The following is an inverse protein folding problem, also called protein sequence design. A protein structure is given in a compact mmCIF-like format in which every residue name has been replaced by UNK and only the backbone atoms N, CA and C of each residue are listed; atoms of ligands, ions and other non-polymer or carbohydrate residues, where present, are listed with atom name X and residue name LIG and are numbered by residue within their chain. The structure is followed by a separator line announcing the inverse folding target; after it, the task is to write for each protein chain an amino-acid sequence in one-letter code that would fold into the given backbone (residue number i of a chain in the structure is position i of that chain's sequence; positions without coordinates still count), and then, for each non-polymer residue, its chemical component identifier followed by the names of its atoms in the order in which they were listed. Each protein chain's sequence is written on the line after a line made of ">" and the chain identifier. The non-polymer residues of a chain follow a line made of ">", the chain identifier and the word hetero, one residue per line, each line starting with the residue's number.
data_IF_455412022068
#
_entry.id   IF_455412022068
#
_cell.length_a   1.000
_cell.length_b   1.000
_cell.length_c   1.000
_cell.angle_alpha   90.00
_cell.angle_beta   90.00
_cell.angle_gamma   90.00
#
_symmetry.space_group_name_H-M   'P 1'
#
loop_
_entity.id
_entity.type
_entity.pdbx_description
1 polymer ?
#
# COMPACT_ATOMS: atom_id res chain seq x y z
N UNK A 1 48.26 18.74 -2.60
CA UNK A 1 49.87 18.28 -3.39
C UNK A 1 50.09 16.68 -3.14
N UNK A 2 50.17 16.62 -4.46
CA UNK A 2 51.04 14.91 -4.61
C UNK A 2 52.20 14.40 -3.83
N UNK A 3 51.98 13.16 -3.78
CA UNK A 3 53.23 11.97 -3.29
C UNK A 3 52.82 10.70 -4.23
N UNK A 4 53.84 10.77 -5.28
CA UNK A 4 53.82 9.64 -6.39
C UNK A 4 55.78 8.88 -5.27
N UNK A 5 55.09 7.40 -5.62
CA UNK A 5 56.36 6.97 -5.47
C UNK A 5 56.33 5.68 -4.94
N UNK A 6 56.83 4.24 -5.28
CA UNK A 6 57.51 4.15 -6.22
C UNK A 6 57.09 2.65 -7.40
N UNK A 7 57.56 2.84 -8.48
CA UNK A 7 58.10 1.57 -9.17
C UNK A 7 58.70 0.92 -8.76
N UNK A 8 58.77 -0.83 -8.68
CA UNK A 8 60.01 -1.67 -9.05
C UNK A 8 59.55 -2.80 -9.57
N UNK A 9 59.71 -2.85 -11.15
CA UNK A 9 59.72 -4.08 -12.16
C UNK A 9 60.74 -4.79 -11.72
N UNK A 10 60.92 -6.05 -11.85
CA UNK A 10 61.65 -6.91 -12.94
C UNK A 10 61.43 -8.76 -12.89
N UNK A 11 61.30 -8.92 -14.22
CA UNK A 11 61.23 -10.29 -14.63
C UNK A 11 62.67 -11.57 -13.83
N UNK A 12 62.23 -12.60 -13.69
CA UNK A 12 62.55 -13.46 -14.63
C UNK A 12 62.31 -15.03 -14.38
N UNK A 13 62.01 -15.73 -15.47
CA UNK A 13 62.85 -16.86 -15.56
C UNK A 13 61.94 -18.31 -15.41
N UNK A 14 61.56 -19.39 -16.19
CA UNK A 14 60.86 -20.34 -16.29
C UNK A 14 61.35 -21.12 -15.71
N UNK A 15 60.37 -22.88 -15.80
CA UNK A 15 60.75 -24.35 -15.74
C UNK A 15 60.21 -25.15 -15.20
N UNK A 16 59.60 -26.29 -15.96
CA UNK A 16 59.46 -27.39 -15.63
C UNK A 16 58.16 -28.23 -14.99
N UNK A 17 57.15 -29.02 -15.20
CA UNK A 17 56.84 -30.35 -15.56
C UNK A 17 56.45 -30.86 -14.03
N UNK A 18 55.25 -31.60 -13.79
CA UNK A 18 54.90 -32.73 -13.18
C UNK A 18 55.21 -33.35 -12.27
N UNK A 19 54.38 -33.28 -11.27
CA UNK A 19 53.31 -34.98 -10.77
C UNK A 19 52.42 -34.46 -9.78
N UNK A 20 51.26 -35.12 -10.33
CA UNK A 20 50.22 -36.04 -9.10
C UNK A 20 50.03 -35.46 -7.89
N UNK A 21 48.28 -35.28 -7.20
CA UNK A 21 48.23 -34.96 -6.44
C UNK A 21 46.90 -34.33 -5.71
N UNK A 22 45.99 -35.01 -6.14
CA UNK A 22 44.80 -34.62 -5.51
C UNK A 22 44.54 -35.41 -3.82
N UNK A 23 44.15 -35.37 -3.16
CA UNK A 23 42.76 -34.25 -3.05
C UNK A 23 42.72 -33.59 -1.26
N UNK A 24 41.97 -32.40 -1.38
CA UNK A 24 41.12 -32.09 0.56
C UNK A 24 40.36 -30.90 -0.43
N UNK A 25 39.18 -31.46 -0.35
CA UNK A 25 38.01 -30.52 -0.34
C UNK A 25 38.41 -28.99 0.82
N UNK A 26 38.75 -28.06 0.47
CA UNK A 26 38.01 -27.07 1.05
C UNK A 26 36.58 -26.32 1.26
N UNK A 27 35.99 -26.97 2.15
CA UNK A 27 34.59 -26.79 2.53
C UNK A 27 34.65 -25.56 2.76
N UNK A 28 34.22 -24.28 1.79
CA UNK A 28 34.12 -22.97 1.76
C UNK A 28 32.46 -23.24 3.22
N UNK A 29 33.14 -22.44 4.15
CA UNK A 29 31.42 -22.38 5.07
C UNK A 29 30.86 -21.55 4.57
N UNK A 30 30.33 -21.66 3.83
CA UNK A 30 29.09 -20.51 3.40
C UNK A 30 28.67 -19.78 4.20
N UNK A 31 28.82 -18.26 4.95
CA UNK A 31 27.60 -18.02 6.05
C UNK A 31 26.32 -18.25 5.66
N UNK A 32 25.03 -18.94 6.72
CA UNK A 32 24.31 -19.26 6.34
C UNK A 32 23.34 -17.75 5.88
N UNK A 33 23.08 -17.52 4.29
CA UNK A 33 22.25 -16.39 4.00
C UNK A 33 21.40 -16.01 5.43
N UNK A 34 20.93 -15.01 5.22
CA UNK A 34 19.54 -14.73 6.35
C UNK A 34 18.85 -14.92 5.80
N UNK A 35 17.82 -16.09 6.76
CA UNK A 35 16.51 -16.72 6.11
C UNK A 35 15.73 -15.74 6.02
N UNK A 36 15.21 -15.86 4.61
CA UNK A 36 14.11 -14.87 3.84
C UNK A 36 13.29 -14.74 4.92
N UNK A 37 12.88 -14.74 6.52
CA UNK A 37 11.65 -14.44 7.02
C UNK A 37 11.19 -13.07 7.23
N UNK A 38 11.90 -12.06 7.21
CA UNK A 38 11.87 -10.92 7.18
C UNK A 38 11.36 -10.12 6.42
N UNK A 39 11.37 -10.84 5.28
CA UNK A 39 10.72 -10.26 4.07
C UNK A 39 8.80 -10.35 3.53
N UNK A 40 8.40 -10.90 4.70
CA UNK A 40 7.15 -11.75 4.84
C UNK A 40 6.10 -10.57 5.26
N UNK A 41 6.06 -9.15 4.56
CA UNK A 41 5.60 -8.42 5.34
C UNK A 41 4.67 -6.99 4.18
N UNK A 42 4.93 -7.74 2.67
CA UNK A 42 3.96 -7.15 1.57
C UNK A 42 2.90 -7.78 0.88
N UNK A 43 2.63 -8.92 1.43
CA UNK A 43 1.41 -10.00 0.71
C UNK A 43 0.39 -10.77 1.24
N UNK A 44 0.37 -10.57 2.69
CA UNK A 44 -0.36 -11.25 3.24
C UNK A 44 -1.89 -11.08 2.71
N UNK A 45 -2.88 -12.06 2.11
CA UNK A 45 -4.58 -11.67 2.21
C UNK A 45 -4.74 -10.68 3.13
N UNK A 46 -5.59 -9.98 3.29
CA UNK A 46 -6.25 -9.41 4.76
C UNK A 46 -7.40 -10.10 4.98
N UNK A 47 -7.89 -10.71 6.23
CA UNK A 47 -9.02 -11.46 6.15
C UNK A 47 -10.16 -10.46 6.61
N UNK A 48 -11.35 -11.00 6.10
CA UNK A 48 -12.43 -10.00 6.28
C UNK A 48 -12.94 -9.50 7.76
N UNK A 49 -12.76 -10.50 8.89
CA UNK A 49 -13.13 -10.45 10.39
C UNK A 49 -12.24 -9.09 10.91
N UNK A 50 -10.73 -9.36 10.05
CA UNK A 50 -9.60 -7.95 10.45
C UNK A 50 -10.17 -6.94 9.80
N UNK A 51 -11.36 -6.66 8.65
CA UNK A 51 -11.57 -5.75 7.73
C UNK A 51 -12.58 -5.19 8.81
N UNK A 52 -13.77 -6.17 9.25
CA UNK A 52 -14.47 -5.68 9.84
C UNK A 52 -14.41 -5.16 11.41
N UNK A 53 -13.37 -5.60 11.89
CA UNK A 53 -12.96 -5.33 13.33
C UNK A 53 -12.05 -3.90 13.35
N UNK A 54 -11.72 -3.50 11.71
CA UNK A 54 -11.06 -1.97 12.12
C UNK A 54 -11.97 -0.81 12.64
N UNK A 55 -10.91 -0.08 13.48
CA UNK A 55 -11.23 1.14 14.04
C UNK A 55 -12.76 2.18 12.82
N UNK A 56 -13.39 2.57 13.43
CA UNK A 56 -13.67 4.26 12.95
C UNK A 56 -13.30 5.04 13.02
N UNK A 57 -12.44 5.29 14.07
CA UNK A 57 -11.90 6.40 14.45
C UNK A 57 -10.61 5.81 14.58
N UNK A 58 -8.90 6.51 14.31
CA UNK A 58 -7.84 6.06 13.99
C UNK A 58 -7.01 7.11 15.33
N UNK A 59 -6.26 6.91 16.03
CA UNK A 59 -5.42 7.84 16.71
C UNK A 59 -3.78 7.88 16.32
N UNK A 60 -3.62 8.81 15.96
CA UNK A 60 -2.21 9.43 15.49
C UNK A 60 -1.48 10.49 15.87
N UNK A 61 -0.70 10.21 17.40
CA UNK A 61 -1.02 11.07 18.02
C UNK A 61 -1.36 11.81 19.27
N UNK A 62 -1.58 13.37 18.20
CA UNK A 62 -2.37 13.92 19.13
C UNK A 62 -4.00 14.48 17.98
N UNK A 63 -3.95 13.51 16.58
CA UNK A 63 -4.71 13.52 15.78
C UNK A 63 -5.85 12.37 15.73
N UNK A 64 -6.82 12.67 15.50
CA UNK A 64 -8.21 11.79 15.44
C UNK A 64 -8.81 11.68 13.98
N UNK A 65 -7.88 10.48 13.32
CA UNK A 65 -8.28 10.53 11.66
C UNK A 65 -10.26 10.20 11.74
N UNK A 66 -10.98 10.05 10.96
CA UNK A 66 -11.99 9.80 10.79
C UNK A 66 -12.21 9.50 8.90
N UNK A 67 -13.05 8.22 8.74
CA UNK A 67 -13.26 8.04 6.94
C UNK A 67 -14.67 8.72 6.69
N UNK A 68 -14.42 9.35 5.99
CA UNK A 68 -16.22 9.85 5.04
C UNK A 68 -15.45 8.87 3.78
N UNK A 69 -16.56 8.60 3.27
CA UNK A 69 -16.65 7.59 1.50
C UNK A 69 -18.12 8.08 1.23
N UNK A 70 -17.91 8.33 -0.25
CA UNK A 70 -18.75 8.23 -0.85
C UNK A 70 -18.80 7.24 -2.48
N UNK A 71 -19.50 6.68 -1.93
CA UNK A 71 -19.65 5.29 -3.60
C UNK A 71 -21.04 5.67 -4.23
N UNK A 72 -20.58 5.64 -5.26
CA UNK A 72 -21.79 5.99 -6.08
C UNK A 72 -21.34 4.83 -7.89
N UNK A 73 -22.50 4.88 -8.15
CA UNK A 73 -22.73 4.49 -9.74
C UNK A 73 -23.32 5.18 -10.85
N UNK A 74 -22.31 5.58 -11.93
CA UNK A 74 -23.03 6.87 -13.05
C UNK A 74 -24.26 5.98 -13.79
N UNK A 75 -25.31 6.38 -14.26
CA UNK A 75 -26.59 6.19 -15.07
C UNK A 75 -26.02 6.75 -16.47
N UNK A 76 -25.77 8.47 -16.40
CA UNK A 76 -25.39 8.98 -17.60
C UNK A 76 -23.77 9.91 -17.54
N UNK A 77 -23.76 10.28 -18.86
CA UNK A 77 -24.76 10.59 -20.30
C UNK A 77 -24.75 9.31 -21.23
N UNK A 78 -23.48 8.52 -21.25
CA UNK A 78 -23.79 7.74 -22.09
C UNK A 78 -22.98 6.28 -20.69
N UNK A 79 -24.06 5.39 -20.73
CA UNK A 79 -23.51 3.96 -20.20
C UNK A 79 -24.25 3.08 -20.54
N UNK A 80 -23.82 1.76 -19.99
CA UNK A 80 -24.25 0.46 -20.54
C UNK A 80 -25.59 0.01 -19.73
N UNK A 81 -26.51 -0.51 -20.22
CA UNK A 81 -28.15 -0.94 -19.85
C UNK A 81 -27.85 -0.76 -17.98
N UNK A 82 -26.51 -1.57 -17.38
CA UNK A 82 -26.47 -1.76 -16.31
C UNK A 82 -25.67 -0.53 -15.45
N UNK A 83 -25.57 0.27 -16.30
CA UNK A 83 -24.90 1.48 -15.44
C UNK A 83 -23.44 0.94 -15.26
N UNK A 84 -22.69 2.13 -15.19
CA UNK A 84 -21.19 2.36 -14.97
C UNK A 84 -20.92 1.48 -13.77
N UNK A 85 -19.60 0.74 -13.50
CA UNK A 85 -18.92 0.10 -12.54
C UNK A 85 -19.00 0.65 -11.38
N UNK A 86 -18.97 0.37 -10.14
CA UNK A 86 -19.21 0.94 -9.09
C UNK A 86 -17.38 2.06 -8.78
N UNK A 87 -17.86 3.32 -8.15
CA UNK A 87 -16.49 4.20 -7.71
C UNK A 87 -17.15 4.42 -6.06
N UNK A 88 -15.81 5.22 -5.75
CA UNK A 88 -15.80 5.01 -4.86
C UNK A 88 -14.73 6.29 -4.38
N UNK A 89 -15.02 7.24 -3.23
CA UNK A 89 -14.47 8.47 -3.37
C UNK A 89 -13.87 8.42 -2.13
N UNK A 90 -12.88 8.86 -1.22
CA UNK A 90 -12.38 8.12 0.20
C UNK A 90 -11.63 9.81 0.44
N UNK A 91 -12.23 10.48 2.14
CA UNK A 91 -11.53 11.63 2.29
C UNK A 91 -11.48 10.91 4.24
N UNK A 92 -9.58 10.58 4.19
CA UNK A 92 -9.53 10.82 5.44
C UNK A 92 -9.22 12.48 6.44
N UNK A 93 -10.17 12.61 7.30
CA UNK A 93 -10.55 14.18 8.08
C UNK A 93 -9.33 13.68 9.44
N UNK A 94 -8.70 14.73 9.38
CA UNK A 94 -8.05 14.28 10.67
C UNK A 94 -8.82 15.59 11.88
N UNK A 95 -8.75 15.40 12.87
CA UNK A 95 -9.45 16.50 14.51
C UNK A 95 -8.28 16.42 15.38
N UNK A 96 -7.76 17.62 15.47
CA UNK A 96 -7.71 19.45 15.30
C UNK A 96 -7.05 19.20 13.97
N UNK A 97 -6.81 20.02 13.32
CA UNK A 97 -6.50 20.25 11.84
C UNK A 97 -4.84 20.51 12.01
N UNK A 98 -4.25 19.27 11.59
CA UNK A 98 -2.63 19.79 11.73
C UNK A 98 -1.98 21.06 10.97
N UNK A 99 -0.65 21.46 10.94
CA UNK A 99 -0.13 22.41 10.46
C UNK A 99 0.41 22.18 8.65
N UNK A 100 0.88 20.57 8.69
CA UNK A 100 1.28 19.97 7.98
C UNK A 100 0.35 19.28 7.06
N UNK A 101 0.29 19.29 5.67
CA UNK A 101 -0.87 18.44 4.83
C UNK A 101 -0.60 17.05 5.45
N UNK A 102 -1.69 16.46 5.73
CA UNK A 102 -2.01 15.18 5.97
C UNK A 102 -1.17 14.05 4.90
N UNK A 103 -1.04 14.32 3.67
CA UNK A 103 -0.67 13.80 2.08
C UNK A 103 1.21 13.98 2.19
N UNK A 104 1.77 14.64 3.17
CA UNK A 104 2.82 15.08 2.69
C UNK A 104 3.80 13.73 4.20
N UNK A 105 2.88 13.31 4.83
CA UNK A 105 3.20 12.01 5.96
C UNK A 105 2.04 10.54 5.76
N UNK A 106 1.28 10.75 5.74
CA UNK A 106 0.15 9.52 5.21
C UNK A 106 -0.23 9.31 3.82
N UNK A 107 -0.40 8.41 3.34
CA UNK A 107 -0.62 7.55 2.13
C UNK A 107 -2.00 7.01 2.38
N UNK A 108 -3.09 7.09 1.72
CA UNK A 108 -4.02 5.85 1.47
C UNK A 108 -3.53 5.27 0.14
N UNK A 109 -3.66 4.09 0.67
CA UNK A 109 -2.84 3.18 -0.32
C UNK A 109 -3.98 2.25 -1.07
N UNK A 110 -4.86 1.40 -0.35
CA UNK A 110 -6.18 0.44 -0.56
C UNK A 110 -7.28 0.75 0.04
N UNK A 111 -8.44 0.46 -0.93
CA UNK A 111 -9.86 0.63 -0.46
C UNK A 111 -10.31 -1.37 -0.17
N UNK A 112 -10.92 -1.38 0.46
CA UNK A 112 -11.84 -2.30 0.64
C UNK A 112 -13.09 -2.38 0.83
N UNK A 113 -14.27 -2.93 0.02
CA UNK A 113 -15.37 -3.21 0.64
C UNK A 113 -16.44 -4.79 0.89
N UNK A 114 -16.78 -4.27 1.84
CA UNK A 114 -17.56 -5.63 2.30
C UNK A 114 -18.96 -4.98 2.00
N UNK A 115 -19.57 -5.70 1.16
CA UNK A 115 -21.55 -5.44 0.17
C UNK A 115 -21.68 -6.70 1.46
N UNK A 116 -23.05 -6.47 1.62
CA UNK A 116 -24.65 -7.49 1.98
C UNK A 116 -23.76 -8.53 3.04
N UNK A 117 -25.12 -9.37 3.70
CA UNK A 117 -24.73 -10.77 4.35
C UNK A 117 -23.78 -11.60 4.36
N UNK A 118 -23.53 -11.69 2.90
CA UNK A 118 -22.72 -12.78 2.83
C UNK A 118 -21.18 -12.39 2.64
N UNK A 119 -20.96 -11.12 3.12
CA UNK A 119 -19.62 -10.73 2.87
C UNK A 119 -18.81 -10.15 1.60
N UNK A 120 -19.60 -9.97 0.58
CA UNK A 120 -18.82 -9.98 -0.66
C UNK A 120 -17.76 -8.98 -0.32
N UNK A 121 -16.97 -9.19 -1.00
CA UNK A 121 -15.67 -8.24 -0.93
C UNK A 121 -14.95 -7.29 -2.48
N UNK A 122 -14.46 -6.64 -2.50
CA UNK A 122 -14.27 -5.77 -3.68
C UNK A 122 -12.65 -4.86 -2.84
N UNK A 123 -11.44 -4.99 -3.66
CA UNK A 123 -10.17 -4.31 -3.13
C UNK A 123 -9.86 -3.29 -4.66
N UNK A 124 -9.23 -2.25 -4.10
CA UNK A 124 -8.36 -1.37 -5.29
C UNK A 124 -7.81 -0.56 -4.80
N UNK A 125 -6.31 -0.33 -5.43
CA UNK A 125 -5.32 0.43 -4.97
C UNK A 125 -6.40 2.15 -5.36
N UNK A 126 -5.68 2.39 -4.03
CA UNK A 126 -6.42 3.97 -4.08
C UNK A 126 -5.44 4.87 -4.62
N UNK A 127 -6.00 6.20 -5.86
CA UNK A 127 -4.90 7.02 -6.60
C UNK A 127 -5.37 7.86 -5.90
N UNK A 128 -4.23 9.36 -5.39
CA UNK A 128 -4.79 10.23 -4.58
C UNK A 128 -5.51 11.41 -5.43
N UNK A 129 -6.19 12.36 -5.21
CA UNK A 129 -6.68 13.07 -5.57
C UNK A 129 -5.98 14.15 -6.08
N UNK A 130 -5.98 14.78 -7.41
CA UNK A 130 -5.19 15.16 -8.05
C UNK A 130 -5.51 16.98 -7.50
N UNK A 131 -6.67 17.58 -7.17
CA UNK A 131 -6.53 18.56 -6.63
C UNK A 131 -6.11 19.36 -5.88
N UNK A 132 -5.54 20.27 -6.00
CA UNK A 132 -4.67 21.81 -5.83
C UNK A 132 -5.60 22.86 -4.28
N UNK A 133 -6.62 22.19 -3.95
CA UNK A 133 -7.42 22.75 -3.16
C UNK A 133 -7.80 21.64 -2.07
N UNK A 134 -7.09 20.65 -1.86
CA UNK A 134 -7.59 19.80 -0.70
C UNK A 134 -7.04 20.56 0.52
N UNK A 135 -8.13 20.52 2.11
CA UNK A 135 -7.27 21.46 2.92
C UNK A 135 -6.30 20.48 3.70
N UNK A 136 -5.13 20.84 4.55
CA UNK A 136 -4.10 20.64 5.16
C UNK A 136 -4.71 19.12 5.91
N UNK A 137 -5.66 19.07 6.86
CA UNK A 137 -6.30 17.85 7.57
C UNK A 137 -7.25 17.19 6.72
N UNK A 138 -7.31 17.19 5.63
CA UNK A 138 -7.74 16.57 4.89
C UNK A 138 -7.09 15.59 3.53
N UNK A 139 -7.05 13.84 3.56
CA UNK A 139 -6.22 12.93 2.60
C UNK A 139 -7.24 12.53 1.59
N UNK A 140 -7.52 13.27 0.14
CA UNK A 140 -8.57 12.44 -0.79
C UNK A 140 -8.57 11.50 -1.63
N UNK A 141 -8.89 10.50 -1.59
CA UNK A 141 -8.77 9.71 -2.97
C UNK A 141 -9.64 8.64 -3.52
N UNK A 142 -9.12 8.11 -4.74
CA UNK A 142 -10.57 7.76 -5.10
C UNK A 142 -10.07 6.43 -5.97
N UNK A 143 -10.97 5.36 -5.82
CA UNK A 143 -10.57 4.09 -6.90
C UNK A 143 -12.30 3.90 -7.57
N UNK A 144 -11.58 3.00 -8.82
CA UNK A 144 -12.96 2.96 -10.08
C UNK A 144 -13.15 1.37 -10.50
N UNK A 145 -13.61 1.04 -11.00
CA UNK A 145 -13.62 -0.16 -11.60
C UNK A 145 -14.34 -1.55 -10.36
N UNK A 146 -15.00 -1.22 -9.95
CA UNK A 146 -16.06 -1.84 -8.94
C UNK A 146 -17.14 -2.92 -9.27
N UNK A 147 -17.24 -3.44 -8.57
CA UNK A 147 -18.43 -4.45 -8.98
C UNK A 147 -20.04 -3.78 -9.37
N UNK A 148 -20.89 -4.25 -9.87
CA UNK A 148 -22.18 -3.73 -10.36
C UNK A 148 -23.53 -4.43 -9.51
N UNK A 149 -22.72 -3.40 -8.08
CA UNK A 149 -23.63 -3.99 -6.68
C UNK A 149 -24.43 -2.96 -6.66
N UNK A 150 -25.95 -2.62 -6.90
CA UNK A 150 -27.52 -1.86 -6.62
C UNK A 150 -27.27 -1.28 -6.01
N UNK A 151 -27.49 0.08 -6.48
CA UNK A 151 -27.64 1.22 -5.81
C UNK A 151 -28.64 1.41 -4.57
N UNK A 152 -28.56 1.76 -3.38
CA UNK A 152 -29.41 1.71 -2.46
C UNK A 152 -28.76 0.56 -1.05
N UNK A 153 -27.86 -0.21 -1.93
CA UNK A 153 -27.15 -1.29 -1.06
C UNK A 153 -26.27 -0.51 0.07
N UNK A 154 -25.82 -1.05 1.26
CA UNK A 154 -25.00 -0.79 1.95
C UNK A 154 -23.83 -1.74 2.45
N UNK A 155 -22.49 -0.86 2.23
CA UNK A 155 -21.07 -1.15 2.23
C UNK A 155 -20.38 -0.77 3.54
N UNK A 156 -19.77 -1.36 4.34
CA UNK A 156 -18.67 -0.91 4.74
C UNK A 156 -17.75 -0.96 3.83
N UNK A 157 -16.74 0.20 4.17
CA UNK A 157 -15.53 0.59 3.59
C UNK A 157 -14.77 0.92 4.22
N UNK A 158 -13.66 -0.14 4.09
CA UNK A 158 -12.86 0.26 4.96
C UNK A 158 -10.78 0.96 4.01
N UNK A 159 -10.12 1.85 4.28
CA UNK A 159 -9.09 1.95 4.10
C UNK A 159 -7.53 1.42 4.68
N UNK A 160 -7.01 1.10 3.81
CA UNK A 160 -5.40 0.64 4.08
C UNK A 160 -4.54 2.07 4.36
N UNK A 161 -4.07 2.78 5.20
CA UNK A 161 -3.58 3.68 5.42
C UNK A 161 -1.84 3.60 5.61
N UNK A 162 -0.55 4.08 5.08
CA UNK A 162 0.71 4.33 5.81
C UNK A 162 1.15 5.31 5.63
N UNK A 163 2.01 5.45 6.83
CA UNK A 163 2.76 6.77 7.21
C UNK A 163 3.86 6.48 6.43
N UNK A 164 4.84 7.56 7.03
CA UNK A 164 6.41 7.17 5.93
C UNK A 164 7.20 6.62 6.86
N UNK A 165 6.71 5.91 8.29
CA UNK A 165 7.96 4.76 8.54
C UNK A 165 7.77 3.24 7.96
N UNK A 166 6.37 3.29 6.73
CA UNK A 166 5.91 2.19 6.79
C UNK A 166 4.89 1.17 7.26
N UNK A 167 4.60 1.98 8.13
CA UNK A 167 3.38 1.48 8.95
C UNK A 167 1.87 1.14 8.87
N UNK A 168 0.89 0.43 8.48
CA UNK A 168 0.16 0.15 7.81
C UNK A 168 -1.07 0.32 8.99
N UNK A 169 -2.11 0.90 8.80
CA UNK A 169 -3.14 1.68 10.30
C UNK A 169 -4.61 0.86 8.78
N UNK A 170 -5.34 0.37 9.43
CA UNK A 170 -6.81 0.54 8.92
C UNK A 170 -7.86 1.34 9.75
N UNK A 171 -8.66 1.78 8.68
CA UNK A 171 -10.16 2.98 9.18
C UNK A 171 -10.84 2.44 8.56
N UNK A 172 -12.46 2.61 9.07
CA UNK A 172 -13.55 1.71 8.45
C UNK A 172 -14.65 2.99 8.55
N UNK A 173 -15.11 3.27 7.64
CA UNK A 173 -16.60 3.34 7.71
C UNK A 173 -17.89 2.73 7.40
N UNK A 174 -18.68 2.35 8.14
CA UNK A 174 -19.77 1.10 8.18
C UNK A 174 -20.45 1.65 7.39
N UNK A 175 -21.87 1.03 6.90
CA UNK A 175 -22.80 1.09 6.43
C UNK A 175 -22.98 2.31 5.23
N UNK A 176 -21.90 2.47 4.79
CA UNK A 176 -22.14 3.33 3.62
C UNK A 176 -23.01 2.77 2.86
N UNK A 177 -23.71 4.07 1.92
CA UNK A 177 -25.05 3.61 0.85
C UNK A 177 -24.36 3.85 -0.12
N UNK A 178 -24.12 2.87 -1.24
CA UNK A 178 -24.32 2.96 -2.76
C UNK A 178 -25.04 3.97 -3.79
N UNK A 179 -24.83 5.44 -3.58
CA UNK A 179 -25.62 6.09 -4.60
C UNK A 179 -26.06 6.05 -6.03
N UNK A 180 -26.78 6.33 -7.06
CA UNK A 180 -27.02 6.39 -8.10
C UNK A 180 -27.29 7.63 -8.70
N UNK A 181 -26.13 8.34 -9.60
CA UNK A 181 -25.71 9.50 -10.19
C UNK A 181 -26.34 9.37 -11.39
N UNK A 182 -27.41 10.76 -11.80
CA UNK A 182 -27.50 10.54 -13.57
C UNK A 182 -26.66 11.61 -14.29
#
# INVERSE_FOLDING_TARGET
>A
MKRIGRLSQVLFLAGGLLLAGCPSGSNQMREPAPSGEDREAAGRPVKIDQLLEAPTQLRLGNLTLHLEAYLWRDFQPVSPPSGQPLRVSVKIVARPQPEKPLSSWLKAQRVYLVYGPQHQTWEADLNPSGSAQIPPGVLEAFASGGPLWEPGGKVEVIVRLQDQEGHSYLLRAPQQVIQKTY
#
